data_IF_434105064952
#
_entry.id   IF_434105064952
#
_cell.length_a   1.000
_cell.length_b   1.000
_cell.length_c   1.000
_cell.angle_alpha   90.00
_cell.angle_beta   90.00
_cell.angle_gamma   90.00
#
_symmetry.space_group_name_H-M   'P 1'
#
loop_
_entity.id
_entity.type
_entity.pdbx_description
1 polymer ?
#
# COMPACT_ATOMS: atom_id res chain seq x y z
N UNK A 1 21.48 11.84 16.82
CA UNK A 1 20.19 10.64 16.99
C UNK A 1 19.64 10.06 15.46
N UNK A 2 19.40 8.90 15.95
CA UNK A 2 19.07 7.33 15.12
C UNK A 2 18.26 8.35 13.94
N UNK A 3 18.34 8.30 12.93
CA UNK A 3 17.43 9.12 11.47
C UNK A 3 16.20 7.66 11.31
N UNK A 4 15.20 8.83 11.00
CA UNK A 4 13.88 7.41 10.70
C UNK A 4 13.76 6.89 9.51
N UNK A 5 12.80 6.49 9.15
CA UNK A 5 12.40 5.59 8.52
C UNK A 5 10.73 6.19 7.49
N UNK A 6 11.01 7.39 6.90
CA UNK A 6 9.70 7.67 6.76
C UNK A 6 8.60 6.84 5.78
N UNK A 7 7.29 6.70 6.07
CA UNK A 7 6.44 5.82 5.23
C UNK A 7 5.53 7.01 4.89
N UNK A 8 5.25 7.16 3.71
CA UNK A 8 3.70 7.91 3.29
C UNK A 8 2.37 6.84 2.78
N UNK A 9 1.24 7.37 2.66
CA UNK A 9 0.18 6.73 1.75
C UNK A 9 -0.81 8.26 1.98
N UNK A 10 -1.84 7.93 0.95
CA UNK A 10 -3.12 8.50 0.76
C UNK A 10 -3.27 9.08 2.40
N UNK A 11 -3.60 7.59 3.01
CA UNK A 11 -5.07 7.45 3.98
C UNK A 11 -4.03 6.45 5.25
N UNK A 12 -4.61 5.71 5.41
CA UNK A 12 -4.57 4.69 6.72
C UNK A 12 -3.95 3.36 5.83
N UNK A 13 -4.37 3.09 4.28
CA UNK A 13 -3.85 2.29 3.61
C UNK A 13 -2.37 1.63 4.00
N UNK A 14 -1.32 2.66 4.16
CA UNK A 14 -0.16 1.83 4.18
C UNK A 14 -0.25 2.04 5.93
N UNK A 15 -0.30 1.60 7.03
CA UNK A 15 -0.57 1.51 8.23
C UNK A 15 -0.57 -0.38 8.10
N UNK A 16 -1.05 -1.06 7.71
CA UNK A 16 -0.89 -2.27 7.28
C UNK A 16 0.91 -2.79 6.73
N UNK A 17 1.16 -1.53 6.04
CA UNK A 17 3.06 -2.16 5.81
C UNK A 17 3.56 -1.56 7.21
N UNK A 18 3.40 -0.33 7.71
CA UNK A 18 4.25 0.05 8.66
C UNK A 18 3.94 -0.70 9.97
N UNK A 19 2.86 -1.87 9.70
CA UNK A 19 2.81 -2.60 11.30
C UNK A 19 4.05 -3.77 11.12
N UNK A 20 3.67 -4.01 9.82
CA UNK A 20 5.13 -5.49 9.04
C UNK A 20 6.40 -4.70 9.85
N UNK A 21 6.37 -3.27 9.17
CA UNK A 21 8.01 -3.01 9.40
C UNK A 21 8.26 -2.54 10.94
N UNK A 22 7.33 -2.59 11.69
CA UNK A 22 7.72 -1.94 13.05
C UNK A 22 7.95 -3.48 14.09
N UNK A 23 7.32 -4.45 13.28
CA UNK A 23 7.09 -5.76 13.60
C UNK A 23 8.56 -6.69 13.62
N UNK A 24 8.95 -6.04 12.36
CA UNK A 24 10.39 -6.80 11.96
C UNK A 24 11.35 -6.41 12.21
N UNK A 25 11.30 -4.45 12.48
CA UNK A 25 12.21 -3.54 12.76
C UNK A 25 12.13 -2.82 13.72
N UNK A 26 12.25 -3.68 15.28
CA UNK A 26 11.53 -2.92 16.58
C UNK A 26 12.28 -1.78 16.78
N UNK A 27 13.81 -1.76 16.50
CA UNK A 27 14.83 -0.66 16.82
C UNK A 27 14.38 0.62 15.63
N UNK A 28 14.36 0.69 14.70
CA UNK A 28 14.27 1.79 13.89
C UNK A 28 13.14 2.34 14.54
N UNK A 29 13.23 3.81 13.90
CA UNK A 29 12.71 4.79 13.78
C UNK A 29 11.42 4.72 13.02
N UNK A 30 9.93 5.10 13.20
CA UNK A 30 9.12 5.88 12.02
C UNK A 30 8.37 6.66 12.01
N UNK A 31 8.43 7.48 10.60
CA UNK A 31 8.09 8.55 10.62
C UNK A 31 6.78 7.66 9.81
N UNK A 32 5.07 8.08 10.14
CA UNK A 32 4.37 7.80 8.91
C UNK A 32 3.73 9.29 8.31
N UNK A 33 3.15 9.70 7.59
CA UNK A 33 1.97 10.56 7.22
C UNK A 33 1.43 9.80 6.12
N UNK A 34 -0.18 10.04 6.83
CA UNK A 34 -1.36 10.29 5.93
C UNK A 34 -2.29 11.12 5.80
N UNK A 35 -1.97 11.36 4.10
CA UNK A 35 -2.39 12.53 3.54
C UNK A 35 -3.76 12.48 3.17
N UNK A 36 -4.40 11.94 4.33
CA UNK A 36 -5.82 11.81 4.30
C UNK A 36 -6.83 13.12 3.90
N UNK A 37 -6.30 14.27 4.00
CA UNK A 37 -7.33 15.67 3.33
C UNK A 37 -7.29 15.45 1.97
N UNK A 38 -6.58 14.78 1.36
CA UNK A 38 -5.92 14.48 -0.91
C UNK A 38 -6.93 12.90 -0.79
N UNK A 39 -6.86 12.11 0.63
CA UNK A 39 -7.13 10.73 0.17
C UNK A 39 -8.83 10.40 -0.76
N UNK A 40 -9.14 9.38 -1.51
CA UNK A 40 -7.99 9.00 -2.06
C UNK A 40 -7.43 9.01 -3.36
N UNK A 41 -6.36 8.72 -3.44
CA UNK A 41 -5.49 9.22 -4.58
C UNK A 41 -6.06 8.42 -5.88
N UNK A 42 -6.10 7.81 -5.91
CA UNK A 42 -7.43 6.72 -6.86
C UNK A 42 -8.38 7.71 -7.87
N UNK A 43 -8.77 9.02 -7.19
CA UNK A 43 -9.83 9.49 -8.03
C UNK A 43 -9.19 11.06 -8.61
N UNK A 44 -8.20 10.89 -8.53
CA UNK A 44 -6.91 11.99 -9.01
C UNK A 44 -6.26 12.06 -10.00
N UNK A 45 -6.30 13.14 -10.50
CA UNK A 45 -5.06 13.58 -11.77
C UNK A 45 -3.57 13.05 -11.43
N UNK A 46 -3.10 12.65 -12.75
CA UNK A 46 -1.64 11.94 -12.51
C UNK A 46 -0.42 12.89 -11.70
N UNK A 47 -1.26 14.37 -12.43
CA UNK A 47 -0.17 15.50 -12.16
C UNK A 47 -0.17 16.00 -10.57
N UNK A 48 -1.94 15.83 -9.86
CA UNK A 48 -2.30 15.41 -8.60
C UNK A 48 -1.30 14.99 -7.60
N UNK A 49 -0.96 13.56 -7.91
CA UNK A 49 -0.67 12.21 -7.49
C UNK A 49 0.44 12.71 -7.15
N UNK A 50 1.10 12.88 -8.24
CA UNK A 50 2.71 12.89 -8.16
C UNK A 50 3.08 14.11 -7.83
N UNK A 51 2.55 15.83 -7.31
CA UNK A 51 2.43 16.99 -6.88
C UNK A 51 2.60 16.96 -4.89
N UNK A 52 1.32 15.62 -4.68
CA UNK A 52 1.20 14.85 -3.52
C UNK A 52 2.46 13.88 -3.15
N UNK A 53 2.85 13.53 -3.91
CA UNK A 53 3.76 12.14 -3.37
C UNK A 53 5.02 12.87 -3.34
N UNK A 54 5.16 13.88 -4.07
CA UNK A 54 6.81 15.20 -4.06
C UNK A 54 6.74 15.90 -2.42
N UNK A 55 5.67 16.14 -2.28
CA UNK A 55 5.26 17.04 -1.39
C UNK A 55 5.31 16.41 0.33
N UNK A 56 4.70 14.95 0.39
CA UNK A 56 5.00 14.41 1.22
C UNK A 56 6.61 13.84 1.58
N UNK A 57 6.83 13.52 0.65
CA UNK A 57 8.65 12.77 0.10
C UNK A 57 9.54 13.92 0.87
N UNK A 58 9.33 15.49 0.73
CA UNK A 58 9.84 16.27 0.80
C UNK A 58 9.78 16.90 2.43
N UNK A 59 8.47 16.55 3.03
CA UNK A 59 8.21 16.78 4.29
C UNK A 59 8.83 15.16 5.37
N UNK A 60 8.42 13.98 4.16
CA UNK A 60 9.68 13.34 5.41
C UNK A 60 11.48 13.56 5.45
N UNK A 61 11.98 13.82 4.14
CA UNK A 61 13.21 14.85 4.52
C UNK A 61 13.55 15.65 5.42
N UNK A 62 12.60 16.58 5.70
CA UNK A 62 12.82 17.69 6.80
C UNK A 62 12.49 16.82 8.06
N UNK A 63 11.97 16.00 8.39
CA UNK A 63 11.73 15.55 9.22
C UNK A 63 12.93 14.18 9.41
N UNK A 64 14.03 14.41 8.91
CA UNK A 64 15.15 13.89 8.88
C UNK A 64 14.95 12.19 8.87
N UNK A 65 14.18 11.85 7.79
CA UNK A 65 14.23 10.48 7.25
C UNK A 65 15.35 9.79 6.72
N UNK A 66 15.85 8.91 6.72
CA UNK A 66 16.92 8.47 5.83
C UNK A 66 16.97 7.45 5.09
N UNK A 67 15.41 7.18 4.56
CA UNK A 67 14.36 6.14 3.86
C UNK A 67 13.37 6.98 4.08
N UNK A 68 12.54 6.55 2.37
CA UNK A 68 11.47 7.02 2.21
C UNK A 68 10.66 5.99 1.80
N UNK A 69 9.12 5.19 2.13
CA UNK A 69 8.67 3.77 1.60
C UNK A 69 7.11 4.57 1.30
N UNK A 70 7.29 4.61 0.30
CA UNK A 70 5.66 4.93 -0.75
C UNK A 70 4.98 3.69 -0.55
N UNK A 71 4.31 3.81 0.82
CA UNK A 71 2.68 2.82 0.95
C UNK A 71 1.56 2.79 0.32
N UNK A 72 1.72 3.51 -0.98
CA UNK A 72 0.13 3.81 -1.77
C UNK A 72 0.56 2.91 -2.89
N UNK A 73 -0.32 2.05 -3.40
CA UNK A 73 0.07 1.72 -4.81
C UNK A 73 -0.38 2.89 -5.93
N UNK A 74 -1.27 3.47 -5.13
CA UNK A 74 -1.67 4.64 -6.86
C UNK A 74 -0.40 5.62 -6.49
N UNK A 75 0.40 5.78 -5.71
CA UNK A 75 1.39 6.45 -5.26
C UNK A 75 2.41 6.01 -6.38
N UNK A 76 2.55 5.10 -6.09
CA UNK A 76 3.95 4.46 -6.42
C UNK A 76 3.96 4.12 -7.72
N UNK A 77 2.55 3.91 -8.13
CA UNK A 77 3.07 3.33 -9.78
C UNK A 77 2.93 4.69 -10.77
N UNK A 78 2.33 5.80 -10.17
CA UNK A 78 2.72 7.08 -11.00
C UNK A 78 3.43 7.93 -10.64
N UNK A 79 4.15 7.77 -9.72
CA UNK A 79 5.47 8.71 -9.48
C UNK A 79 6.55 7.93 -8.86
N UNK A 80 6.92 7.33 -8.34
CA UNK A 80 8.21 6.27 -8.24
C UNK A 80 9.44 6.86 -8.80
N UNK A 81 9.38 6.59 -9.84
CA UNK A 81 10.79 6.97 -11.37
C UNK A 81 11.08 8.53 -10.70
N UNK A 82 9.87 9.79 -11.30
CA UNK A 82 9.86 10.86 -10.86
C UNK A 82 10.63 11.42 -9.08
N UNK A 83 9.93 10.49 -8.37
CA UNK A 83 11.08 10.39 -6.74
C UNK A 83 12.03 10.02 -6.87
N UNK A 84 12.62 9.13 -7.06
CA UNK A 84 13.93 8.62 -7.62
C UNK A 84 15.01 9.23 -8.55
N UNK A 85 14.42 10.15 -9.26
CA UNK A 85 15.22 10.86 -9.76
C UNK A 85 15.37 12.37 -8.95
N UNK A 86 14.30 12.28 -8.38
CA UNK A 86 14.69 14.12 -7.56
C UNK A 86 15.06 13.78 -6.13
N UNK A 87 15.21 12.91 -5.52
CA UNK A 87 15.28 12.62 -4.35
C UNK A 87 16.67 11.63 -3.54
N UNK A 88 17.68 12.23 -3.24
CA UNK A 88 18.69 11.34 -3.21
C UNK A 88 18.61 10.46 -2.21
N UNK A 89 17.85 9.97 -0.92
CA UNK A 89 17.47 9.04 0.05
C UNK A 89 16.79 7.77 -0.65
N UNK A 90 17.32 6.37 -0.69
CA UNK A 90 16.98 5.49 -0.84
C UNK A 90 15.09 5.61 -1.31
N UNK A 91 14.50 5.30 -2.10
CA UNK A 91 13.02 5.53 -1.84
C UNK A 91 12.24 3.90 -2.49
N UNK A 92 11.81 3.56 -1.80
CA UNK A 92 10.97 1.91 -1.96
C UNK A 92 9.05 1.86 -2.04
N UNK A 93 8.72 1.50 -3.11
CA UNK A 93 7.37 1.77 -3.47
C UNK A 93 6.51 -0.08 -3.25
N UNK A 94 5.37 0.39 -3.12
CA UNK A 94 4.54 -0.84 -3.35
C UNK A 94 4.23 -1.14 -4.72
N UNK A 95 4.51 -2.03 -5.22
CA UNK A 95 4.29 -2.89 -6.34
C UNK A 95 2.44 -3.45 -6.00
N UNK A 96 1.70 -3.59 -7.18
CA UNK A 96 0.74 -4.39 -7.37
C UNK A 96 1.27 -5.71 -7.36
N UNK A 97 0.95 -6.68 -6.73
CA UNK A 97 1.82 -8.29 -6.51
C UNK A 97 1.44 -9.07 -7.67
N UNK A 98 1.28 -8.69 -8.82
CA UNK A 98 0.61 -9.02 -10.28
C UNK A 98 1.72 -10.27 -11.07
N UNK A 99 2.62 -10.12 -10.63
CA UNK A 99 3.88 -10.90 -11.16
C UNK A 99 4.06 -12.77 -10.32
N UNK A 100 3.77 -12.84 -9.04
CA UNK A 100 3.88 -13.79 -8.11
C UNK A 100 2.51 -14.56 -8.99
N UNK A 101 1.45 -13.65 -9.35
CA UNK A 101 0.02 -14.42 -9.43
C UNK A 101 0.30 -14.80 -10.92
N UNK A 102 0.65 -14.31 -11.95
CA UNK A 102 1.06 -14.67 -13.05
C UNK A 102 1.90 -16.39 -13.12
N UNK A 103 3.08 -16.10 -12.18
CA UNK A 103 3.68 -17.24 -12.33
C UNK A 103 3.37 -18.47 -11.47
N UNK A 104 2.44 -18.73 -10.95
CA UNK A 104 1.79 -19.18 -9.90
C UNK A 104 -0.20 -19.72 -10.51
N UNK A 105 -0.47 -19.11 -11.46
CA UNK A 105 -1.71 -19.43 -11.65
C UNK A 105 -1.81 -21.22 -11.87
N UNK A 106 -2.94 -21.35 -11.81
CA UNK A 106 -3.34 -22.67 -12.01
C UNK A 106 -4.35 -23.04 -13.21
N UNK A 107 -5.75 -22.35 -12.77
CA UNK A 107 -6.44 -21.26 -13.65
C UNK A 107 -6.29 -21.08 -14.71
N UNK A 108 -5.24 -19.87 -14.45
CA UNK A 108 -4.82 -18.74 -15.94
C UNK A 108 -5.75 -18.42 -15.39
N UNK A 109 -6.68 -17.52 -14.59
CA UNK A 109 -7.56 -16.85 -14.52
C UNK A 109 -7.05 -15.82 -13.42
N UNK A 110 -6.80 -14.50 -13.17
CA UNK A 110 -5.79 -13.85 -12.08
C UNK A 110 -7.28 -12.45 -12.03
N UNK A 111 -7.42 -12.42 -10.67
CA UNK A 111 -8.29 -11.61 -10.38
C UNK A 111 -7.56 -10.24 -9.96
N UNK A 112 -7.54 -8.96 -10.36
CA UNK A 112 -7.32 -8.04 -9.79
C UNK A 112 -8.05 -6.52 -9.14
N UNK A 113 -8.52 -6.58 -8.06
CA UNK A 113 -9.19 -5.83 -7.53
C UNK A 113 -8.16 -4.67 -6.72
N UNK A 114 -7.85 -3.02 -7.89
CA UNK A 114 -7.68 -1.86 -7.45
C UNK A 114 -8.33 -0.57 -7.91
N UNK A 115 -7.35 0.47 -7.44
CA UNK A 115 -8.19 2.02 -8.03
C UNK A 115 -8.04 2.03 -9.73
N UNK A 116 -8.69 2.84 -10.11
CA UNK A 116 -8.93 3.38 -11.29
C UNK A 116 -7.28 3.63 -11.87
N UNK A 117 -6.90 4.64 -11.05
CA UNK A 117 -5.22 5.04 -11.31
C UNK A 117 -3.93 3.90 -10.90
N UNK A 118 -3.97 3.14 -10.47
CA UNK A 118 -3.51 1.79 -10.39
C UNK A 118 -3.30 0.85 -11.85
N UNK A 119 -4.54 1.01 -12.14
CA UNK A 119 -5.10 -0.15 -13.65
C UNK A 119 -4.21 0.92 -14.76
N UNK A 120 -4.74 1.76 -14.66
CA UNK A 120 -4.28 2.85 -15.82
C UNK A 120 -3.05 3.07 -15.69
N UNK A 121 -2.00 2.58 -14.62
CA UNK A 121 -0.57 3.44 -14.99
C UNK A 121 0.30 2.37 -15.53
N UNK A 122 1.64 3.23 -16.26
CA UNK A 122 2.09 2.39 -17.11
C UNK A 122 2.98 1.72 -15.96
N UNK A 123 3.28 1.80 -15.08
CA UNK A 123 3.89 0.44 -14.27
C UNK A 123 3.13 -0.65 -14.16
N UNK A 124 2.03 -0.47 -13.77
CA UNK A 124 1.29 -1.84 -13.60
C UNK A 124 1.18 -2.58 -15.21
N UNK A 125 0.94 -1.67 -16.17
CA UNK A 125 0.61 -2.20 -17.75
C UNK A 125 1.91 -2.82 -17.82
N UNK A 126 2.65 -2.03 -17.77
CA UNK A 126 4.34 -2.80 -18.22
C UNK A 126 4.35 -4.41 -16.90
N UNK A 127 4.43 -4.44 -15.92
CA UNK A 127 4.60 -4.99 -15.38
C UNK A 127 3.96 -6.45 -15.61
N UNK A 128 2.41 -5.85 -15.68
CA UNK A 128 1.71 -7.38 -16.41
C UNK A 128 1.76 -7.93 -18.03
N UNK A 129 1.93 -7.16 -19.16
CA UNK A 129 2.56 -7.47 -19.97
C UNK A 129 3.60 -8.35 -19.62
N UNK A 130 4.84 -7.91 -19.66
CA UNK A 130 6.15 -8.48 -19.33
C UNK A 130 6.06 -9.80 -18.61
N UNK A 131 4.75 -9.69 -18.35
CA UNK A 131 5.28 -11.53 -17.38
C UNK A 131 3.49 -12.51 -17.83
N UNK A 132 2.86 -11.72 -18.77
CA UNK A 132 1.78 -12.71 -19.26
C UNK A 132 2.56 -13.30 -20.12
N UNK A 133 1.76 -14.61 -20.34
CA UNK A 133 1.55 -15.88 -21.98
C UNK A 133 0.78 -15.99 -22.60
N UNK A 134 0.56 -15.96 -23.18
CA UNK A 134 -0.80 -15.78 -23.97
C UNK A 134 -2.37 -16.47 -23.80
N UNK A 135 -2.34 -17.51 -22.57
CA UNK A 135 -2.62 -18.26 -21.89
C UNK A 135 -3.70 -18.00 -20.81
N UNK A 136 -3.03 -16.56 -20.27
CA UNK A 136 -3.37 -15.98 -18.86
C UNK A 136 -4.36 -14.89 -19.03
N UNK A 137 -5.46 -15.33 -18.22
CA UNK A 137 -6.23 -13.68 -18.75
C UNK A 137 -6.61 -12.90 -17.29
N UNK A 138 -6.51 -11.65 -16.89
CA UNK A 138 -6.65 -10.75 -15.92
C UNK A 138 -7.82 -9.87 -15.94
N UNK A 139 -8.38 -10.82 -15.17
CA UNK A 139 -9.94 -9.92 -14.35
C UNK A 139 -9.99 -8.98 -13.96
N UNK A 140 -9.56 -7.10 -14.40
CA UNK A 140 -9.07 -6.28 -13.87
C UNK A 140 -11.12 -6.03 -13.27
N UNK A 141 -10.58 -5.43 -11.74
CA UNK A 141 -11.99 -4.40 -11.38
C UNK A 141 -11.52 -3.71 -10.54
N UNK A 142 -12.29 -2.45 -10.76
CA UNK A 142 -12.11 -1.17 -10.31
C UNK A 142 -13.06 -1.01 -9.17
N UNK A 143 -12.21 -0.46 -7.52
CA UNK A 143 -13.28 -0.72 -6.38
C UNK A 143 -13.49 0.57 -6.27
N UNK A 144 -14.11 1.19 -7.04
CA UNK A 144 -14.58 2.31 -6.36
C UNK A 144 -15.63 2.66 -4.82
N UNK A 145 -15.15 3.58 -4.42
CA UNK A 145 -15.84 4.09 -3.20
C UNK A 145 -15.28 2.86 -1.95
N UNK A 146 -14.81 1.79 -2.01
CA UNK A 146 -13.91 1.06 -1.12
C UNK A 146 -12.99 1.77 0.00
N UNK A 147 -12.43 2.77 -0.50
CA UNK A 147 -11.62 3.60 0.22
C UNK A 147 -12.01 4.16 0.69
N UNK A 148 -12.91 4.92 0.26
CA UNK A 148 -14.10 6.06 1.44
C UNK A 148 -14.70 5.40 2.37
N UNK A 149 -15.31 4.16 2.26
CA UNK A 149 -15.44 3.21 3.58
C UNK A 149 -14.76 2.43 3.97
N UNK A 150 -13.64 2.22 3.43
CA UNK A 150 -12.21 1.98 4.68
C UNK A 150 -11.76 3.19 5.74
N UNK A 151 -11.33 4.20 5.23
CA UNK A 151 -11.37 5.12 6.15
C UNK A 151 -12.42 5.50 7.10
N UNK A 152 -13.48 5.16 6.60
CA UNK A 152 -14.67 5.55 7.85
C UNK A 152 -14.83 4.22 9.25
N UNK A 153 -13.90 3.15 8.65
CA UNK A 153 -13.77 2.17 9.58
C UNK A 153 -14.40 0.62 9.04
N UNK A 154 -13.87 -0.35 9.42
CA UNK A 154 -14.08 -1.87 8.34
C UNK A 154 -14.85 -2.25 9.65
N UNK A 155 -14.73 -2.32 11.01
CA UNK A 155 -15.92 -2.95 11.47
C UNK A 155 -17.27 -2.65 11.59
N UNK A 156 -18.04 -3.42 11.25
CA UNK A 156 -19.46 -3.18 11.09
C UNK A 156 -20.03 -2.58 10.09
N UNK A 157 -19.51 -2.18 8.85
CA UNK A 157 -19.34 -1.54 7.97
C UNK A 157 -20.12 -2.19 6.46
N UNK A 158 -21.64 -2.05 6.64
CA UNK A 158 -22.41 -3.35 5.74
C UNK A 158 -22.45 -2.88 4.17
N UNK A 159 -21.78 -1.23 3.52
CA UNK A 159 -21.78 -1.08 2.13
C UNK A 159 -20.16 -1.39 2.08
N UNK A 160 -19.21 -1.93 2.57
CA UNK A 160 -17.90 -2.47 2.01
C UNK A 160 -18.09 -3.56 1.62
N UNK A 161 -19.14 -4.39 2.55
CA UNK A 161 -19.54 -6.16 2.14
C UNK A 161 -20.44 -6.11 0.91
N UNK A 162 -21.48 -5.37 0.97
CA UNK A 162 -22.10 -4.78 -0.78
C UNK A 162 -21.13 -4.64 -2.07
N UNK A 163 -19.81 -3.81 -1.66
CA UNK A 163 -19.37 -3.40 -2.77
C UNK A 163 -18.27 -4.64 -2.75
N UNK A 164 -17.78 -5.21 -1.87
CA UNK A 164 -16.87 -6.42 -1.96
C UNK A 164 -17.78 -7.73 -2.67
N UNK A 165 -18.97 -8.26 -2.12
CA UNK A 165 -19.89 -8.68 -3.29
C UNK A 165 -19.95 -8.70 -4.60
N UNK A 166 -20.04 -7.39 -4.79
CA UNK A 166 -20.54 -6.73 -6.78
C UNK A 166 -19.36 -6.63 -7.08
N UNK A 167 -17.87 -6.68 -6.52
CA UNK A 167 -16.52 -6.58 -7.56
C UNK A 167 -16.25 -8.10 -7.16
N UNK A 168 -16.51 -8.59 -6.39
CA UNK A 168 -15.56 -10.21 -6.39
C UNK A 168 -16.67 -10.93 -6.84
N UNK A 169 -17.65 -10.49 -6.75
CA UNK A 169 -18.59 -12.29 -6.95
C UNK A 169 -18.26 -12.80 -9.03
N UNK A 170 -18.16 -11.47 -9.63
CA UNK A 170 -17.78 -11.87 -11.02
C UNK A 170 -16.37 -11.90 -11.78
N UNK A 171 -15.34 -12.12 -10.44
CA UNK A 171 -14.06 -12.83 -10.58
C UNK A 171 -14.13 -14.26 -10.01
N UNK A 172 -14.81 -14.46 -9.08
CA UNK A 172 -15.29 -15.85 -8.47
C UNK A 172 -16.00 -16.71 -9.91
N UNK A 173 -16.89 -16.38 -10.81
CA UNK A 173 -17.71 -16.89 -11.64
C UNK A 173 -16.96 -17.15 -13.18
N UNK A 174 -15.36 -16.36 -12.71
CA UNK A 174 -14.61 -16.28 -13.54
C UNK A 174 -13.52 -17.50 -13.46
N UNK A 175 -13.43 -18.06 -12.03
CA UNK A 175 -12.34 -18.83 -11.57
C UNK A 175 -11.55 -18.80 -11.43
N UNK A 176 -11.00 -17.46 -11.01
CA UNK A 176 -9.86 -17.21 -10.23
C UNK A 176 -9.18 -17.63 -9.73
N UNK A 177 -7.81 -17.96 -9.32
CA UNK A 177 -7.35 -18.51 -8.33
C UNK A 177 -6.08 -17.72 -7.69
N UNK A 178 -5.62 -16.84 -8.12
CA UNK A 178 -5.58 -15.45 -7.66
C UNK A 178 -6.21 -14.12 -7.55
N UNK A 179 -6.44 -13.33 -6.49
CA UNK A 179 -6.52 -12.61 -6.37
C UNK A 179 -5.46 -11.23 -6.07
N UNK A 180 -5.56 -10.36 -6.92
CA UNK A 180 -4.17 -9.48 -6.13
C UNK A 180 -4.97 -8.00 -5.61
N UNK A 181 -4.44 -7.60 -4.79
CA UNK A 181 -4.83 -6.09 -4.28
C UNK A 181 -4.12 -5.40 -4.70
N UNK A 182 -4.62 -4.60 -5.52
CA UNK A 182 -3.89 -3.21 -6.15
C UNK A 182 -4.31 -1.88 -5.19
N UNK A 183 -4.08 -1.84 -4.25
CA UNK A 183 -4.10 -0.61 -3.04
C UNK A 183 -4.24 -1.05 -1.69
N UNK A 184 -3.45 -0.46 -1.02
CA UNK A 184 -3.12 -0.59 0.37
C UNK A 184 -4.15 -1.09 1.43
N UNK A 185 -5.38 -0.41 1.23
CA UNK A 185 -6.50 0.08 2.07
C UNK A 185 -7.02 -1.32 2.12
N UNK A 186 -7.03 -2.05 0.91
CA UNK A 186 -7.87 -3.21 0.46
C UNK A 186 -7.00 -4.23 1.32
N UNK A 187 -5.84 -4.48 1.88
CA UNK A 187 -5.58 -5.52 3.15
C UNK A 187 -6.17 -5.37 4.47
N UNK A 188 -6.81 -4.32 4.41
CA UNK A 188 -7.66 -4.83 5.81
C UNK A 188 -9.32 -4.94 5.19
N UNK A 189 -9.58 -5.70 4.17
CA UNK A 189 -10.56 -6.62 3.77
C UNK A 189 -10.10 -7.79 3.57
N UNK A 190 -8.99 -8.44 3.92
CA UNK A 190 -8.50 -10.12 3.56
C UNK A 190 -9.55 -10.74 3.99
N UNK A 191 -9.64 -10.62 5.77
CA UNK A 191 -10.64 -11.56 6.50
C UNK A 191 -12.03 -12.17 5.57
N UNK A 192 -12.25 -10.37 5.22
CA UNK A 192 -13.92 -10.49 4.58
C UNK A 192 -13.74 -11.20 2.91
N UNK A 193 -12.04 -10.95 2.61
CA UNK A 193 -12.40 -11.12 1.23
C UNK A 193 -12.05 -13.11 1.70
N UNK A 194 -11.52 -13.79 2.24
CA UNK A 194 -11.22 -15.00 2.54
C UNK A 194 -12.55 -15.73 2.83
N UNK A 195 -13.36 -14.92 3.53
CA UNK A 195 -15.33 -15.33 3.45
C UNK A 195 -15.84 -15.72 2.51
N UNK A 196 -15.46 -15.15 1.16
CA UNK A 196 -16.10 -14.96 0.15
C UNK A 196 -15.22 -16.13 -0.67
N UNK A 197 -14.28 -15.96 -0.99
CA UNK A 197 -13.60 -17.21 -1.45
C UNK A 197 -13.91 -18.81 -0.85
N UNK A 198 -14.05 -19.32 -1.83
CA UNK A 198 -13.86 -21.09 -1.45
C UNK A 198 -12.01 -20.96 -1.52
N UNK A 199 -11.72 -21.77 -0.66
CA UNK A 199 -10.21 -22.35 -0.58
C UNK A 199 -9.17 -22.11 -1.21
N UNK A 200 -9.71 -21.73 -2.58
CA UNK A 200 -9.30 -22.13 -3.83
C UNK A 200 -8.19 -20.83 -4.66
N UNK A 201 -8.99 -19.47 -3.02
CA UNK A 201 -8.31 -18.54 -4.07
C UNK A 201 -7.57 -18.00 -3.67
N UNK A 202 -6.26 -17.70 -3.54
CA UNK A 202 -5.00 -17.09 -2.82
C UNK A 202 -5.10 -15.48 -2.86
N UNK A 203 -5.14 -14.69 -2.27
CA UNK A 203 -4.88 -13.47 -2.17
C UNK A 203 -2.80 -13.50 -2.07
N UNK A 204 -2.89 -12.07 -3.02
CA UNK A 204 -1.39 -12.42 -3.02
C UNK A 204 -0.81 -11.25 -1.99
N UNK A 205 0.22 -11.59 -1.30
CA UNK A 205 1.09 -11.30 -0.31
C UNK A 205 1.73 -9.92 -0.92
N UNK A 206 1.86 -8.39 -0.63
CA UNK A 206 2.55 -7.35 -1.32
C UNK A 206 3.06 -6.67 -0.25
N UNK A 207 2.93 -6.89 1.49
CA UNK A 207 3.27 -6.91 2.43
C UNK A 207 4.67 -7.21 2.89
N UNK A 208 4.63 -8.59 2.87
CA UNK A 208 6.31 -8.99 2.90
C UNK A 208 7.23 -8.71 1.99
N UNK A 209 6.75 -9.27 1.23
CA UNK A 209 8.25 -8.91 -0.04
C UNK A 209 8.55 -7.24 0.02
N UNK A 210 7.78 -6.16 0.46
CA UNK A 210 8.15 -4.74 0.94
C UNK A 210 9.18 -4.78 1.83
N UNK A 211 8.28 -5.36 3.18
CA UNK A 211 9.25 -5.56 4.60
C UNK A 211 10.83 -5.93 4.11
N UNK A 212 10.32 -6.94 3.55
CA UNK A 212 12.04 -7.86 3.24
C UNK A 212 13.17 -6.94 2.63
N UNK A 213 12.21 -6.24 1.40
CA UNK A 213 13.24 -5.45 0.53
C UNK A 213 13.36 -4.14 1.17
N UNK A 214 13.17 -3.60 2.31
CA UNK A 214 13.17 -2.51 3.12
C UNK A 214 14.61 -2.96 4.04
N UNK A 215 14.48 -4.02 4.71
CA UNK A 215 15.46 -4.79 5.91
C UNK A 215 16.61 -4.91 4.85
N UNK A 216 16.66 -5.66 3.54
CA UNK A 216 17.53 -5.76 2.75
C UNK A 216 18.59 -4.36 2.26
N UNK A 217 17.33 -3.31 2.01
CA UNK A 217 18.34 -2.26 1.76
C UNK A 217 18.90 -1.47 3.45
N UNK A 218 18.36 -1.32 4.01
CA UNK A 218 19.28 -1.31 4.94
C UNK A 218 20.38 -1.60 5.12
N UNK A 219 20.59 -3.03 5.44
CA UNK A 219 21.76 -3.69 5.61
C UNK A 219 22.60 -3.43 4.53
N UNK A 220 22.00 -3.47 2.93
CA UNK A 220 23.11 -3.61 1.85
C UNK A 220 23.80 -1.79 2.03
N UNK A 221 23.08 -0.45 2.26
CA UNK A 221 23.58 0.36 2.55
C UNK A 221 23.91 0.89 4.30
N UNK A 222 24.08 0.07 4.82
CA UNK A 222 24.69 0.11 6.27
C UNK A 222 24.04 1.34 7.11
N UNK A 223 22.67 1.22 6.67
CA UNK A 223 22.00 2.42 7.19
C UNK A 223 21.17 2.12 8.88
N UNK A 224 21.01 0.96 8.92
CA UNK A 224 20.48 0.48 10.21
C UNK A 224 20.63 1.39 11.28
N UNK A 225 19.74 1.60 12.38
CA UNK A 225 19.89 1.72 13.32
C UNK A 225 20.63 0.68 14.43
N UNK A 226 21.77 0.93 15.17
CA UNK A 226 21.95 0.61 16.48
C UNK A 226 21.21 0.49 17.86
N UNK A 227 20.27 1.09 17.83
CA UNK A 227 19.49 1.03 19.13
C UNK A 227 19.18 0.24 19.73
N UNK A 228 19.18 0.15 21.24
CA UNK A 228 18.75 -1.33 21.52
C UNK A 228 17.49 -1.17 22.13
N UNK A 229 16.55 0.30 22.20
CA UNK A 229 15.61 0.53 22.71
C UNK A 229 14.66 0.49 21.95
N UNK A 230 13.16 -0.10 21.78
CA UNK A 230 12.06 0.66 21.24
C UNK A 230 11.53 2.01 21.48
N UNK A 231 11.41 2.43 19.67
CA UNK A 231 10.94 3.95 19.71
C UNK A 231 9.75 3.99 19.39
N UNK A 232 8.63 5.29 20.29
CA UNK A 232 7.66 5.34 19.70
C UNK A 232 7.31 5.12 17.76
N UNK A 233 6.40 5.34 17.33
CA UNK A 233 6.00 5.28 16.21
C UNK A 233 5.61 6.60 16.30
N UNK A 234 5.50 7.82 15.26
CA UNK A 234 5.33 8.99 14.97
C UNK A 234 4.31 8.87 13.48
N UNK A 235 2.96 8.91 13.75
CA UNK A 235 1.83 9.15 12.88
C UNK A 235 1.09 10.77 12.77
N UNK A 236 1.58 11.27 11.63
CA UNK A 236 0.84 12.40 11.46
C UNK A 236 -0.32 12.35 10.12
N UNK A 237 -1.02 13.25 10.36
CA UNK A 237 -2.46 13.00 9.71
C UNK A 237 -2.70 14.37 9.34
N UNK A 238 -2.83 15.10 7.97
CA UNK A 238 -3.15 16.21 7.90
C UNK A 238 -5.01 16.36 7.02
N UNK A 239 -5.50 15.57 7.67
CA UNK A 239 -7.37 15.80 7.27
C UNK A 239 -8.35 15.05 8.59
N UNK A 240 -8.89 13.90 8.59
CA UNK A 240 -9.98 13.56 9.61
C UNK A 240 -8.71 12.99 10.52
N UNK A 241 -9.20 12.71 11.85
CA UNK A 241 -8.07 11.86 12.82
C UNK A 241 -8.43 9.99 12.19
N UNK A 242 -7.41 9.45 12.40
CA UNK A 242 -7.00 8.16 12.55
C UNK A 242 -7.98 7.12 13.26
N UNK A 243 -8.30 6.71 12.75
CA UNK A 243 -9.75 5.85 13.91
C UNK A 243 -8.56 4.32 14.89
N UNK A 244 -8.92 4.45 15.95
CA UNK A 244 -8.27 3.63 16.60
C UNK A 244 -8.08 2.26 16.39
N UNK A 245 -9.35 1.75 15.28
CA UNK A 245 -8.92 0.14 15.18
C UNK A 245 -7.57 0.05 13.87
N UNK A 246 -6.71 0.63 13.17
CA UNK A 246 -5.94 0.69 12.51
C UNK A 246 -4.49 1.08 13.54
N UNK A 247 -4.85 1.57 14.60
CA UNK A 247 -3.63 1.80 15.08
C UNK A 247 -3.14 1.06 16.36
N UNK A 248 -2.33 0.71 16.90
CA UNK A 248 -1.42 0.20 18.46
C UNK A 248 -1.46 1.05 19.54
N UNK A 249 -1.48 0.79 20.53
CA UNK A 249 -1.45 1.61 21.72
C UNK A 249 0.17 2.41 21.84
N UNK A 250 1.31 1.83 20.89
CA UNK A 250 2.72 2.47 20.91
C UNK A 250 2.71 3.20 20.10
N UNK A 251 1.40 4.00 19.19
CA UNK A 251 1.62 5.25 17.75
C UNK A 251 1.31 6.53 18.75
N UNK A 252 2.10 7.15 18.48
CA UNK A 252 2.05 8.56 18.84
C UNK A 252 1.24 9.17 17.65
N UNK A 253 0.17 9.47 17.77
CA UNK A 253 -0.52 10.11 16.94
C UNK A 253 -1.19 11.29 16.88
N UNK A 254 -0.88 12.45 15.48
CA UNK A 254 -1.14 14.08 16.01
C UNK A 254 -1.25 14.51 14.76
N UNK A 255 -2.18 15.67 14.55
CA UNK A 255 -1.85 16.50 13.30
C UNK A 255 -1.23 17.54 12.84
N UNK A 256 -0.62 17.34 11.58
CA UNK A 256 0.24 18.20 10.95
C UNK A 256 0.08 18.56 9.54
N UNK A 257 -0.20 19.72 9.37
CA UNK A 257 -0.48 20.32 8.22
C UNK A 257 0.99 20.58 7.37
N UNK A 258 0.50 18.91 6.43
CA UNK A 258 1.46 19.32 5.15
C UNK A 258 1.02 19.10 3.88
#
# INVERSE_FOLDING_TARGET
>A
MDKAIGVFDSGIGGLSILNSLVEKLPYENFIYLSDNKNCPYGNKSQEQIINFSLKNSKKLIELNCKMIIVACNTATTNSIDLLREKIDIPIIGIEPGIRPAILNTKSKNIGVLATEKTLESKLFNSTSKNNLTDDIIIHEQIGYGLVNEIEKGVNGNILIEKYLKKYVTPMIEKNIDYLVLGCTHYNFLEEKLNKLFSKNVKIVDTISPVTNHVIKTLENLKIKNNSISKNPVNIYYNGNKILSEFTSNNYEISYLDF
#
